data_IF_238964257883
#
_entry.id   IF_238964257883
#
_cell.length_a   1.000
_cell.length_b   1.000
_cell.length_c   1.000
_cell.angle_alpha   90.00
_cell.angle_beta   90.00
_cell.angle_gamma   90.00
#
_symmetry.space_group_name_H-M   'P 1'
#
loop_
_entity.id
_entity.type
_entity.pdbx_description
1 polymer ?
#
# COMPACT_ATOMS: atom_id res chain seq x y z
N UNK A 1 -21.32 33.96 1.66
CA UNK A 1 -20.19 33.14 1.32
C UNK A 1 -20.32 32.06 1.94
N UNK A 2 -19.97 30.62 0.76
CA UNK A 2 -20.26 29.38 1.55
C UNK A 2 -19.12 28.81 2.06
N UNK A 3 -19.76 27.98 3.12
CA UNK A 3 -18.68 27.54 4.02
C UNK A 3 -18.10 26.28 3.28
N UNK A 4 -16.76 26.37 2.88
CA UNK A 4 -15.81 25.21 2.38
C UNK A 4 -16.16 24.19 3.62
N UNK A 5 -16.74 23.33 2.64
CA UNK A 5 -16.48 22.03 3.25
C UNK A 5 -15.89 21.40 3.59
N UNK A 6 -15.80 21.49 5.47
CA UNK A 6 -14.79 20.62 5.82
C UNK A 6 -14.21 19.19 5.21
N UNK A 7 -13.33 18.91 4.37
CA UNK A 7 -13.15 17.59 3.93
C UNK A 7 -12.47 16.94 5.01
N UNK A 8 -13.41 15.73 5.60
CA UNK A 8 -13.44 15.09 6.47
C UNK A 8 -11.91 14.36 6.24
N UNK A 9 -11.25 14.43 7.67
CA UNK A 9 -9.60 14.12 7.86
C UNK A 9 -9.60 12.50 6.74
N UNK A 10 -8.88 11.94 5.58
CA UNK A 10 -8.63 10.94 5.13
C UNK A 10 -8.00 9.70 6.58
N UNK A 11 -8.64 8.99 5.72
CA UNK A 11 -8.60 7.51 6.87
C UNK A 11 -7.27 6.78 6.54
N UNK A 12 -6.64 6.56 7.07
CA UNK A 12 -5.73 5.85 6.67
C UNK A 12 -5.51 3.89 7.83
N UNK A 13 -5.75 3.02 7.49
CA UNK A 13 -5.72 1.82 8.31
C UNK A 13 -4.15 1.44 7.96
N UNK A 14 -3.57 0.71 9.33
CA UNK A 14 -2.07 0.02 9.30
C UNK A 14 -2.91 -1.05 9.65
N UNK A 15 -2.88 -2.25 9.31
CA UNK A 15 -2.94 -3.54 9.36
C UNK A 15 -1.76 -4.59 9.40
N UNK A 16 -1.62 -6.14 9.99
CA UNK A 16 -0.76 -6.59 10.07
C UNK A 16 0.52 -6.43 11.08
N UNK A 17 1.32 -7.56 11.16
CA UNK A 17 1.97 -7.27 12.09
C UNK A 17 2.01 -7.31 13.45
N UNK A 18 3.05 -6.85 14.73
CA UNK A 18 3.00 -6.82 15.92
C UNK A 18 2.43 -5.24 16.03
N UNK A 19 1.28 -5.14 17.03
CA UNK A 19 0.97 -3.76 17.26
C UNK A 19 2.17 -2.59 17.78
N UNK A 20 3.19 -2.96 18.19
CA UNK A 20 4.00 -1.81 18.97
C UNK A 20 4.49 -1.48 17.32
N UNK A 21 4.77 -2.36 16.27
CA UNK A 21 5.19 -1.96 14.70
C UNK A 21 4.59 -0.61 14.08
N UNK A 22 2.89 -1.21 14.29
CA UNK A 22 2.35 -0.58 13.57
C UNK A 22 1.89 0.70 14.13
N UNK A 23 2.11 1.26 15.47
CA UNK A 23 2.23 2.30 16.67
C UNK A 23 3.87 3.05 16.21
N UNK A 24 4.84 2.17 16.21
CA UNK A 24 5.65 3.15 15.34
C UNK A 24 5.51 3.36 14.32
N UNK A 25 4.78 3.22 12.87
CA UNK A 25 5.06 3.64 11.66
C UNK A 25 4.03 4.91 11.56
N UNK A 26 2.91 4.51 12.47
CA UNK A 26 1.73 5.42 12.71
C UNK A 26 2.63 6.79 13.02
N UNK A 27 3.53 6.64 14.17
CA UNK A 27 4.00 8.35 14.67
C UNK A 27 5.29 8.81 13.07
N UNK A 28 5.70 7.87 13.29
CA UNK A 28 6.66 8.23 11.95
C UNK A 28 5.75 8.94 11.25
N UNK A 29 5.34 8.37 10.36
CA UNK A 29 3.95 9.19 9.38
C UNK A 29 4.08 10.05 9.86
N UNK A 30 3.09 10.58 10.89
CA UNK A 30 2.35 11.65 11.72
C UNK A 30 3.61 12.77 11.80
N UNK A 31 5.10 12.72 12.15
CA UNK A 31 6.32 13.09 12.30
C UNK A 31 6.48 14.24 11.10
N UNK A 32 6.50 13.13 9.85
CA UNK A 32 6.67 13.28 8.47
C UNK A 32 5.74 14.65 8.27
N UNK A 33 4.49 14.44 8.35
CA UNK A 33 3.30 15.12 8.07
C UNK A 33 3.33 16.68 8.89
N UNK A 34 4.06 16.45 10.04
CA UNK A 34 4.15 17.54 10.65
C UNK A 34 5.05 18.63 9.90
N UNK A 35 6.03 17.74 9.57
CA UNK A 35 6.76 18.74 9.17
C UNK A 35 6.50 19.45 7.53
N UNK A 36 5.59 19.07 7.18
CA UNK A 36 5.39 19.40 5.88
C UNK A 36 4.42 21.02 5.94
N UNK A 37 4.29 21.69 4.93
CA UNK A 37 3.54 23.12 4.92
C UNK A 37 1.92 22.85 4.65
N UNK A 38 1.48 23.56 5.61
CA UNK A 38 0.10 23.26 6.09
C UNK A 38 -0.39 24.61 4.87
N UNK A 39 -2.11 24.44 4.02
CA UNK A 39 -2.49 23.28 4.36
C UNK A 39 -2.89 22.47 4.05
N UNK A 40 -2.78 20.97 4.29
CA UNK A 40 -2.66 19.75 4.37
C UNK A 40 -3.94 19.07 5.13
N UNK A 41 -4.76 18.37 4.31
CA UNK A 41 -5.70 17.62 5.48
C UNK A 41 -5.21 16.60 6.21
N UNK A 42 -5.18 16.36 7.46
CA UNK A 42 -4.55 15.97 8.53
C UNK A 42 -5.44 14.30 8.47
N UNK A 43 -4.49 12.95 7.93
CA UNK A 43 -4.93 12.01 7.93
C UNK A 43 -5.22 11.15 9.32
N UNK A 44 -6.33 10.88 9.40
CA UNK A 44 -6.25 9.99 11.36
C UNK A 44 -5.87 8.33 10.76
N UNK A 45 -5.07 8.00 11.55
CA UNK A 45 -4.72 6.55 11.72
C UNK A 45 -5.37 5.76 12.16
N UNK A 46 -5.48 4.22 12.24
CA UNK A 46 -6.13 2.93 12.82
C UNK A 46 -4.84 2.14 12.62
N UNK A 47 -4.87 1.91 13.72
CA UNK A 47 -4.14 0.35 13.92
C UNK A 47 -4.57 -0.66 14.36
N UNK A 48 -6.26 -0.77 14.13
CA UNK A 48 -7.21 -1.56 14.08
C UNK A 48 -6.59 -3.26 14.26
N UNK A 49 -7.09 -3.84 15.14
CA UNK A 49 -7.65 -5.30 15.25
C UNK A 49 -8.49 -5.49 14.19
N UNK A 50 -7.97 -6.82 13.43
CA UNK A 50 -8.74 -7.22 12.08
C UNK A 50 -10.10 -6.91 12.10
N UNK A 51 -10.86 -7.37 12.62
CA UNK A 51 -12.70 -7.25 12.77
C UNK A 51 -12.54 -6.06 12.82
N UNK A 52 -12.10 -5.24 13.43
CA UNK A 52 -12.96 -3.84 14.08
C UNK A 52 -12.18 -2.77 12.60
N UNK A 53 -11.06 -3.05 11.86
CA UNK A 53 -10.84 -2.39 10.48
C UNK A 53 -11.19 -2.68 9.27
N UNK A 54 -11.84 -3.99 9.23
CA UNK A 54 -12.90 -4.65 8.03
C UNK A 54 -13.70 -3.69 8.33
N UNK A 55 -14.61 -3.04 9.21
CA UNK A 55 -15.89 -2.80 9.26
C UNK A 55 -15.10 -1.10 8.84
N UNK A 56 -13.96 -1.01 8.96
CA UNK A 56 -14.25 0.83 8.14
C UNK A 56 -13.35 0.96 6.94
N UNK A 57 -13.40 -0.29 6.35
CA UNK A 57 -12.87 -0.42 5.00
C UNK A 57 -13.31 0.71 3.71
N UNK A 58 -14.93 1.02 4.34
CA UNK A 58 -15.73 1.56 3.29
C UNK A 58 -15.14 3.16 3.42
N UNK A 59 -14.71 3.07 4.33
CA UNK A 59 -14.49 4.82 4.70
C UNK A 59 -12.84 5.18 4.61
N UNK A 60 -12.05 3.75 4.34
CA UNK A 60 -10.79 4.63 4.48
C UNK A 60 -9.95 4.66 3.28
N UNK A 61 -9.38 6.37 2.84
CA UNK A 61 -8.47 6.16 1.68
C UNK A 61 -7.30 5.44 1.51
N UNK A 62 -6.96 5.03 2.22
CA UNK A 62 -5.40 4.13 2.08
C UNK A 62 -5.88 2.57 3.43
N UNK A 63 -5.49 1.59 2.93
CA UNK A 63 -5.60 0.40 3.42
C UNK A 63 -3.68 -0.09 3.28
N UNK A 64 -2.86 -0.19 4.33
CA UNK A 64 -2.04 -0.82 4.62
C UNK A 64 -1.46 -1.69 5.44
N UNK A 65 -0.81 -2.95 4.98
CA UNK A 65 -0.34 -4.22 5.38
C UNK A 65 0.82 -4.21 5.60
N UNK A 66 1.17 -4.42 6.85
CA UNK A 66 2.61 -4.84 7.13
C UNK A 66 2.45 -6.21 6.76
N UNK A 67 3.88 -6.72 6.22
CA UNK A 67 4.08 -7.66 6.02
C UNK A 67 4.33 -8.87 7.43
N UNK A 68 4.34 -9.74 7.67
CA UNK A 68 4.99 -10.68 8.57
C UNK A 68 6.13 -10.88 8.20
N UNK A 69 7.29 -10.98 8.86
CA UNK A 69 8.74 -10.94 8.82
C UNK A 69 8.93 -12.53 8.97
N UNK A 70 10.01 -13.11 7.94
CA UNK A 70 10.35 -14.19 7.76
C UNK A 70 10.77 -15.04 8.95
N UNK A 71 11.38 -14.17 9.95
CA UNK A 71 11.36 -14.83 11.48
C UNK A 71 10.52 -14.87 12.62
N UNK A 72 8.97 -14.15 12.12
CA UNK A 72 8.35 -14.81 13.02
C UNK A 72 7.26 -15.93 12.84
N UNK A 73 6.61 -16.40 13.59
CA UNK A 73 5.90 -17.42 13.75
C UNK A 73 4.76 -17.95 12.85
N UNK A 74 4.49 -19.31 12.65
CA UNK A 74 3.53 -19.61 11.64
C UNK A 74 2.38 -18.85 11.98
N UNK A 75 1.75 -18.37 13.51
CA UNK A 75 0.36 -17.68 13.68
C UNK A 75 0.44 -16.49 13.47
N UNK A 76 1.40 -15.91 13.01
CA UNK A 76 1.88 -14.00 12.10
C UNK A 76 1.76 -14.77 10.95
N UNK A 77 1.82 -15.60 10.21
CA UNK A 77 2.17 -15.79 8.85
C UNK A 77 0.42 -16.45 8.16
N UNK A 78 -0.30 -16.52 9.29
CA UNK A 78 -1.64 -17.52 8.87
C UNK A 78 -2.35 -16.37 9.37
N UNK A 79 -1.82 -15.29 10.42
CA UNK A 79 -2.94 -14.14 10.53
C UNK A 79 -2.86 -12.89 9.40
N UNK A 80 -1.90 -13.38 8.75
CA UNK A 80 -2.05 -11.95 7.43
C UNK A 80 -2.33 -12.87 6.14
N UNK A 81 -2.57 -14.28 6.10
CA UNK A 81 -3.34 -14.52 5.09
C UNK A 81 -4.46 -13.74 5.20
N UNK A 82 -5.04 -14.57 6.16
CA UNK A 82 -6.74 -14.52 7.04
C UNK A 82 -6.76 -12.81 6.45
N UNK A 83 -6.01 -11.78 6.88
CA UNK A 83 -6.68 -10.48 6.66
C UNK A 83 -6.06 -10.33 5.05
N UNK A 84 -5.37 -10.46 4.27
CA UNK A 84 -5.33 -10.74 2.95
C UNK A 84 -6.43 -11.26 2.11
N UNK A 85 -6.66 -12.11 2.79
CA UNK A 85 -8.62 -13.17 2.54
C UNK A 85 -9.70 -12.07 2.39
N UNK A 86 -9.80 -11.91 3.38
CA UNK A 86 -11.13 -10.96 4.32
C UNK A 86 -10.73 -9.25 3.15
N UNK A 87 -9.70 -8.70 2.90
CA UNK A 87 -9.43 -7.64 2.02
C UNK A 87 -9.51 -7.98 0.92
N UNK A 88 -9.17 -8.79 0.49
CA UNK A 88 -10.07 -9.52 -1.08
C UNK A 88 -11.19 -9.98 -1.32
N UNK A 89 -11.93 -10.72 -0.34
CA UNK A 89 -13.08 -10.80 -0.26
C UNK A 89 -14.25 -9.22 -0.10
N UNK A 90 -13.55 -8.37 0.62
CA UNK A 90 -14.17 -7.20 0.48
C UNK A 90 -14.37 -6.41 -0.55
N UNK A 91 -13.32 -6.85 -1.44
CA UNK A 91 -12.96 -5.59 -2.78
C UNK A 91 -12.08 -4.53 -2.30
N UNK A 92 -11.45 -4.65 -1.59
CA UNK A 92 -10.35 -3.40 -0.47
C UNK A 92 -9.27 -3.66 -1.44
N UNK A 93 -9.36 -2.00 -2.37
CA UNK A 93 -7.30 -2.17 -2.60
C UNK A 93 -6.59 -2.01 -1.05
N UNK A 94 -5.53 -2.18 -1.47
CA UNK A 94 -4.52 -2.17 -0.11
C UNK A 94 -3.12 -2.30 -0.88
N UNK A 95 -2.18 -1.92 -0.06
CA UNK A 95 -0.50 -1.63 -0.35
C UNK A 95 0.00 -2.84 0.63
N UNK A 96 1.08 -3.66 0.42
CA UNK A 96 1.30 -4.55 1.38
C UNK A 96 3.26 -3.85 1.71
N UNK A 97 3.39 -3.73 2.74
CA UNK A 97 4.67 -3.61 3.31
C UNK A 97 5.33 -4.29 3.43
N UNK A 98 6.99 -4.29 3.09
CA UNK A 98 7.60 -5.33 3.11
C UNK A 98 9.08 -5.23 3.60
N UNK A 99 9.67 -5.51 3.98
CA UNK A 99 11.58 -5.41 4.99
C UNK A 99 11.00 -4.99 6.30
N UNK A 100 12.36 -4.08 6.44
CA UNK A 100 13.05 -3.74 7.92
C UNK A 100 11.84 -2.78 8.16
N UNK A 101 12.24 -1.74 9.32
CA UNK A 101 11.17 -0.69 9.88
C UNK A 101 11.54 0.72 9.16
N UNK A 102 12.83 0.52 8.30
CA UNK A 102 13.30 1.55 7.41
C UNK A 102 12.27 1.76 6.14
N UNK A 103 12.77 0.26 5.85
CA UNK A 103 11.73 0.18 4.37
C UNK A 103 10.41 0.10 4.33
N UNK A 104 9.55 -0.08 5.58
CA UNK A 104 8.31 -0.08 5.62
C UNK A 104 7.79 1.56 5.83
N UNK A 105 8.67 2.21 6.74
CA UNK A 105 8.37 3.69 6.54
C UNK A 105 8.93 4.68 5.58
N UNK A 106 9.64 4.28 4.40
CA UNK A 106 9.60 4.64 3.51
C UNK A 106 8.54 4.30 2.19
N UNK A 107 8.13 3.01 1.94
CA UNK A 107 6.78 2.57 1.52
C UNK A 107 5.41 3.30 1.75
N UNK A 108 5.23 3.35 2.91
CA UNK A 108 4.15 3.95 3.91
C UNK A 108 4.19 5.25 3.54
N UNK A 109 5.07 6.07 3.13
CA UNK A 109 5.30 7.29 3.03
C UNK A 109 5.11 7.43 1.79
N UNK A 110 5.63 6.66 0.81
CA UNK A 110 5.71 7.24 -0.73
C UNK A 110 4.06 7.13 -0.74
N UNK A 111 2.80 5.65 -0.46
CA UNK A 111 1.79 5.46 -0.24
C UNK A 111 1.33 6.45 0.16
N UNK A 112 1.09 7.03 0.86
CA UNK A 112 0.77 8.40 1.85
C UNK A 112 0.76 9.38 0.70
N UNK A 113 1.83 9.89 0.08
CA UNK A 113 1.89 11.15 -0.77
C UNK A 113 1.01 10.97 -1.86
N UNK A 114 0.98 9.61 -1.91
CA UNK A 114 0.19 9.11 -3.89
C UNK A 114 -1.60 9.49 -3.25
N UNK A 115 -1.64 8.73 -2.13
CA UNK A 115 -2.70 9.08 -1.88
C UNK A 115 -3.96 10.39 -1.57
N UNK A 116 -2.88 11.22 -0.86
CA UNK A 116 -2.80 12.60 -0.55
C UNK A 116 -2.80 13.45 -1.87
N UNK A 117 -2.28 13.17 -2.90
CA UNK A 117 -2.01 13.45 -4.17
C UNK A 117 -0.60 14.51 -3.91
N UNK A 118 -0.03 14.71 -2.70
CA UNK A 118 1.24 15.18 -2.43
C UNK A 118 2.47 14.52 -3.52
N UNK A 119 2.31 13.77 -3.92
CA UNK A 119 3.48 12.59 -4.76
C UNK A 119 3.58 14.27 -5.83
N UNK A 120 5.23 14.48 -5.71
CA UNK A 120 6.01 15.23 -6.42
C UNK A 120 5.86 15.08 -7.63
N UNK A 121 5.44 15.78 -9.19
CA UNK A 121 5.94 15.77 -10.35
C UNK A 121 7.41 15.14 -10.05
N UNK A 122 8.10 14.01 -10.22
CA UNK A 122 9.16 13.51 -10.42
C UNK A 122 9.67 14.80 -11.75
N UNK A 123 10.34 15.45 -10.84
CA UNK A 123 10.86 16.38 -11.56
C UNK A 123 12.28 15.71 -12.89
N UNK A 124 11.43 15.21 -14.03
CA UNK A 124 11.97 14.18 -14.87
C UNK A 124 11.16 13.93 -15.93
N UNK A 125 11.13 15.30 -17.36
CA UNK A 125 10.67 15.28 -18.29
C UNK A 125 10.98 14.13 -19.18
N UNK A 126 10.60 12.81 -18.50
CA UNK A 126 9.98 11.44 -19.61
C UNK A 126 9.06 11.68 -19.69
N UNK A 127 8.69 11.56 -20.76
CA UNK A 127 6.73 11.13 -21.06
C UNK A 127 7.58 9.47 -20.92
N UNK A 128 6.75 8.76 -20.19
CA UNK A 128 6.90 7.31 -20.01
C UNK A 128 6.84 6.70 -21.46
N UNK A 129 7.82 5.96 -21.69
CA UNK A 129 8.36 5.19 -23.35
C UNK A 129 6.66 4.17 -22.97
N UNK A 130 6.71 3.98 -24.29
CA UNK A 130 5.21 2.53 -24.40
C UNK A 130 5.61 1.64 -23.80
N UNK A 131 6.72 1.47 -23.77
CA UNK A 131 7.30 0.13 -23.03
C UNK A 131 6.89 -0.12 -21.13
N UNK A 132 7.20 1.12 -21.12
CA UNK A 132 7.39 1.89 -19.34
C UNK A 132 5.64 1.81 -19.26
N UNK A 133 4.84 2.30 -19.93
CA UNK A 133 3.65 1.95 -19.70
C UNK A 133 2.70 0.55 -19.82
N UNK A 134 3.22 -0.36 -20.51
CA UNK A 134 2.79 -1.90 -20.75
C UNK A 134 3.17 -2.35 -19.72
N UNK A 135 4.53 -2.32 -19.23
CA UNK A 135 4.53 -3.17 -17.98
C UNK A 135 4.26 -2.24 -16.86
N UNK A 136 3.69 -1.18 -16.61
CA UNK A 136 2.46 -0.48 -15.74
C UNK A 136 1.22 -1.06 -15.73
N UNK A 137 0.75 -1.46 -17.06
CA UNK A 137 -0.76 -1.60 -16.93
C UNK A 137 -0.85 -3.43 -16.88
N UNK A 138 0.65 -3.89 -17.25
CA UNK A 138 0.80 -5.19 -16.36
C UNK A 138 0.72 -5.50 -15.67
N UNK A 139 1.79 -4.98 -14.55
CA UNK A 139 1.78 -5.18 -12.90
C UNK A 139 0.59 -4.91 -12.53
N UNK A 140 -0.68 -3.71 -13.19
CA UNK A 140 -1.54 -3.42 -12.19
C UNK A 140 -2.77 -4.95 -13.02
N UNK A 141 -2.40 -5.84 -14.07
CA UNK A 141 -3.37 -7.19 -14.26
C UNK A 141 -2.35 -7.84 -13.52
N UNK A 142 -1.22 -8.08 -12.92
CA UNK A 142 -0.78 -9.04 -12.17
C UNK A 142 -1.04 -9.23 -10.32
N UNK A 143 -1.44 -7.84 -10.23
CA UNK A 143 -1.71 -7.39 -8.95
C UNK A 143 -3.33 -8.13 -8.37
N UNK A 144 -4.12 -8.20 -9.50
CA UNK A 144 -5.14 -8.72 -9.26
C UNK A 144 -5.55 -10.43 -9.93
N UNK A 145 -4.41 -10.47 -10.04
CA UNK A 145 -4.16 -12.32 -10.90
C UNK A 145 -2.67 -12.94 -10.67
N UNK A 146 -3.28 -13.57 -9.38
CA UNK A 146 -2.26 -14.90 -8.37
C UNK A 146 -2.67 -16.10 -9.08
N UNK A 147 -2.80 -16.41 -10.58
CA UNK A 147 -3.39 -17.55 -11.05
C UNK A 147 -2.28 -17.90 -11.06
N UNK A 148 -2.26 -19.61 -11.08
CA UNK A 148 -0.73 -19.99 -11.44
C UNK A 148 -0.43 -20.63 -12.96
N UNK A 149 -1.80 -20.23 -13.47
CA UNK A 149 -1.33 -20.39 -15.12
C UNK A 149 -0.88 -19.19 -15.98
N UNK A 150 -1.29 -17.98 -14.88
CA UNK A 150 -0.55 -16.57 -15.04
C UNK A 150 0.79 -16.10 -15.26
N UNK A 151 1.00 -16.72 -14.26
CA UNK A 151 2.91 -16.49 -13.64
C UNK A 151 3.06 -17.37 -14.52
N UNK A 152 2.98 -18.83 -14.84
CA UNK A 152 3.64 -19.93 -15.73
C UNK A 152 4.13 -19.51 -16.75
N UNK A 153 2.97 -18.70 -17.56
CA UNK A 153 3.23 -17.78 -19.16
C UNK A 153 4.63 -16.96 -19.25
N UNK A 154 4.14 -15.55 -17.86
CA UNK A 154 5.16 -14.56 -17.30
C UNK A 154 6.68 -15.42 -17.74
N UNK A 155 7.07 -16.24 -17.22
CA UNK A 155 8.07 -16.82 -16.67
C UNK A 155 8.42 -17.36 -18.17
N UNK A 156 7.22 -18.09 -18.76
CA UNK A 156 8.01 -18.37 -20.30
C UNK A 156 8.44 -17.38 -20.98
N UNK A 157 7.53 -16.50 -21.00
CA UNK A 157 7.24 -15.47 -22.27
C UNK A 157 8.68 -14.39 -21.88
N UNK A 158 9.28 -14.39 -20.68
CA UNK A 158 10.54 -13.78 -20.06
C UNK A 158 11.87 -14.61 -20.58
N UNK A 159 11.28 -16.44 -20.05
CA UNK A 159 12.63 -17.01 -20.68
C UNK A 159 12.89 -16.99 -22.55
N UNK A 160 11.61 -17.05 -23.23
CA UNK A 160 11.86 -16.89 -24.84
C UNK A 160 12.29 -16.04 -25.20
N UNK A 161 11.91 -14.51 -24.28
CA UNK A 161 12.68 -13.38 -25.08
C UNK A 161 14.15 -13.02 -24.71
N UNK A 162 14.59 -14.05 -23.59
CA UNK A 162 15.87 -14.07 -23.20
C UNK A 162 16.99 -14.62 -23.83
N UNK A 163 16.02 -15.42 -24.84
CA UNK A 163 16.74 -16.52 -25.52
C UNK A 163 16.71 -15.83 -26.92
N UNK A 164 15.66 -14.87 -27.44
CA UNK A 164 15.98 -13.94 -28.74
C UNK A 164 16.80 -12.90 -29.10
N UNK A 165 17.64 -12.29 -27.30
CA UNK A 165 18.23 -11.46 -27.32
C UNK A 165 19.47 -11.90 -27.23
#
# INVERSE_FOLDING_TARGET
MKPAAALAAPLILVLGGPLARRQWLIAQLQGRLQALPQPLPTPSFCDGEAASALARLSRAALVLLCAARADEDASAQARQAFLREQLHAAGAAYGVLHGDDAAIALQAWQALQSALGLAQQQTGDAQPTAEARSLANWRSNCEKCSDPVCEHRLFSDLVGQRAQA
#
